data_IF_057187299494
#
_entry.id   IF_057187299494
#
_cell.length_a   1.000
_cell.length_b   1.000
_cell.length_c   1.000
_cell.angle_alpha   90.00
_cell.angle_beta   90.00
_cell.angle_gamma   90.00
#
_symmetry.space_group_name_H-M   'P 1'
#
loop_
_entity.id
_entity.type
_entity.pdbx_description
1 polymer ?
#
# COMPACT_ATOMS: atom_id res chain seq x y z
N UNK A 1 -55.13 16.88 15.56
CA UNK A 1 -53.76 18.10 15.88
C UNK A 1 -52.42 17.76 15.81
N UNK A 2 -51.70 18.48 15.45
CA UNK A 2 -50.14 18.62 15.47
C UNK A 2 -49.53 18.63 16.84
N UNK A 3 -48.10 18.20 16.99
CA UNK A 3 -47.16 18.87 17.89
C UNK A 3 -46.24 19.00 17.56
N UNK A 4 -45.47 20.14 16.69
CA UNK A 4 -44.80 21.02 16.27
C UNK A 4 -44.12 20.95 17.61
N UNK A 5 -43.04 20.97 17.98
CA UNK A 5 -41.65 21.69 18.33
C UNK A 5 -40.33 22.07 17.90
N UNK A 6 -40.27 23.57 18.32
CA UNK A 6 -39.12 24.48 17.69
C UNK A 6 -38.49 25.01 18.78
N UNK A 7 -36.94 24.61 18.80
CA UNK A 7 -36.39 25.82 19.60
C UNK A 7 -35.12 26.23 19.16
N UNK A 8 -35.25 27.77 18.97
CA UNK A 8 -34.55 28.88 18.76
C UNK A 8 -33.06 29.14 19.51
N UNK A 9 -32.23 29.30 19.57
CA UNK A 9 -30.96 29.67 20.02
C UNK A 9 -30.91 30.10 21.25
N UNK A 10 -29.78 30.05 22.26
CA UNK A 10 -28.61 31.03 22.30
C UNK A 10 -26.85 30.07 22.77
N UNK A 11 -26.17 30.69 21.89
CA UNK A 11 -24.85 30.55 22.82
C UNK A 11 -24.28 30.63 24.08
N UNK A 12 -24.30 30.16 25.00
CA UNK A 12 -23.72 30.61 26.07
C UNK A 12 -22.21 29.41 26.36
N UNK A 13 -21.17 29.90 26.47
CA UNK A 13 -20.04 29.57 26.42
C UNK A 13 -20.20 29.03 27.94
N UNK A 14 -20.15 28.01 28.06
CA UNK A 14 -19.48 26.98 29.06
C UNK A 14 -19.13 25.54 29.06
N UNK A 15 -17.52 25.33 29.15
CA UNK A 15 -17.03 24.39 29.23
C UNK A 15 -17.26 23.13 29.37
N UNK A 16 -18.32 22.70 29.00
CA UNK A 16 -19.00 21.28 29.29
C UNK A 16 -18.22 20.12 28.35
N UNK A 17 -17.16 19.11 28.79
CA UNK A 17 -17.03 17.76 28.00
C UNK A 17 -18.14 17.71 28.04
N UNK A 18 -19.24 17.05 27.62
CA UNK A 18 -19.83 15.78 27.14
C UNK A 18 -19.21 14.67 27.08
N UNK A 19 -18.77 13.91 27.86
CA UNK A 19 -17.98 12.37 27.42
C UNK A 19 -19.28 11.90 26.96
N UNK A 20 -19.02 11.66 25.51
CA UNK A 20 -20.07 10.36 24.92
C UNK A 20 -19.60 9.63 25.28
N UNK A 21 -20.54 8.95 25.25
CA UNK A 21 -20.75 7.09 25.82
C UNK A 21 -19.66 6.62 25.85
N UNK A 22 -18.79 5.98 26.68
CA UNK A 22 -17.91 5.08 26.46
C UNK A 22 -18.09 4.36 26.19
N UNK A 23 -19.25 3.46 24.79
CA UNK A 23 -19.31 2.50 24.17
C UNK A 23 -19.01 1.81 23.11
N UNK A 24 -18.19 0.75 22.88
CA UNK A 24 -17.37 0.47 21.84
C UNK A 24 -16.42 1.36 21.44
N UNK A 25 -15.43 1.78 22.57
CA UNK A 25 -14.25 2.32 21.68
C UNK A 25 -13.30 0.99 21.76
N UNK A 26 -13.30 0.18 20.38
CA UNK A 26 -12.50 -0.96 19.81
C UNK A 26 -10.94 -0.38 20.10
N UNK A 27 -10.08 -1.30 20.97
CA UNK A 27 -9.26 -1.07 20.60
C UNK A 27 -8.15 -0.82 19.32
N UNK A 28 -7.78 -0.02 18.65
CA UNK A 28 -6.94 0.50 17.71
C UNK A 28 -5.64 0.21 17.71
N UNK A 29 -4.98 -0.78 17.22
CA UNK A 29 -3.63 -0.84 17.53
C UNK A 29 -2.80 -0.09 15.88
N UNK A 30 -2.21 0.71 15.88
CA UNK A 30 -1.88 2.06 14.77
C UNK A 30 0.27 1.65 14.54
N UNK A 31 0.32 1.21 13.88
CA UNK A 31 1.56 1.31 13.05
C UNK A 31 2.27 2.46 12.51
N UNK A 32 2.96 3.75 12.43
CA UNK A 32 3.46 4.38 12.06
C UNK A 32 4.14 4.11 11.02
N UNK A 33 3.93 4.37 9.25
CA UNK A 33 4.89 4.15 8.07
C UNK A 33 5.53 5.12 8.10
N UNK A 34 6.63 4.60 7.98
CA UNK A 34 8.03 5.52 7.04
C UNK A 34 7.87 5.68 5.81
N UNK A 35 8.28 7.04 4.94
CA UNK A 35 8.70 6.99 3.61
C UNK A 35 9.71 6.45 3.35
N UNK A 36 10.15 5.59 2.12
CA UNK A 36 11.68 5.58 1.90
C UNK A 36 12.05 7.58 1.31
N UNK A 37 12.99 7.48 1.30
CA UNK A 37 13.71 8.91 1.05
C UNK A 37 14.04 9.05 -0.51
N UNK A 38 13.11 10.14 -1.19
CA UNK A 38 12.86 10.56 -2.53
C UNK A 38 14.41 11.04 -2.95
N UNK A 39 15.25 11.04 -2.17
CA UNK A 39 16.45 11.72 -2.53
C UNK A 39 17.40 10.25 -3.38
N UNK A 40 17.84 9.46 -2.61
CA UNK A 40 18.01 8.11 -2.94
C UNK A 40 18.02 7.00 -4.35
N UNK A 41 16.78 7.80 -4.22
CA UNK A 41 15.81 6.80 -5.66
C UNK A 41 16.08 7.95 -7.05
N UNK A 42 16.07 9.04 -6.43
CA UNK A 42 16.06 10.46 -7.96
C UNK A 42 17.37 9.88 -7.81
N UNK A 43 18.55 9.93 -7.22
CA UNK A 43 19.97 9.80 -7.83
C UNK A 43 20.13 8.17 -8.49
N UNK A 44 19.82 6.83 -7.57
CA UNK A 44 19.77 6.13 -9.06
C UNK A 44 19.24 5.94 -10.02
N UNK A 45 17.90 6.65 -10.51
CA UNK A 45 16.86 6.93 -11.68
C UNK A 45 18.37 7.70 -12.50
N UNK A 46 18.52 8.70 -12.02
CA UNK A 46 19.63 9.66 -12.75
C UNK A 46 20.84 9.04 -13.11
N UNK A 47 21.26 7.88 -12.37
CA UNK A 47 22.53 7.06 -13.21
C UNK A 47 21.89 5.83 -13.74
N UNK A 48 20.41 5.78 -14.31
CA UNK A 48 20.11 4.48 -15.42
C UNK A 48 19.84 5.67 -15.96
N UNK A 49 19.14 6.86 -16.16
CA UNK A 49 19.08 8.22 -17.33
C UNK A 49 20.23 8.12 -18.15
N UNK A 50 20.95 8.46 -17.38
CA UNK A 50 22.72 8.45 -17.89
C UNK A 50 23.16 7.53 -18.43
N UNK A 51 23.01 6.36 -17.97
CA UNK A 51 23.75 5.32 -18.26
C UNK A 51 23.01 4.79 -20.18
N UNK A 52 21.54 5.58 -19.87
CA UNK A 52 20.83 4.90 -21.11
C UNK A 52 21.23 6.00 -22.36
N UNK A 53 22.07 7.20 -22.10
CA UNK A 53 22.76 8.43 -23.20
C UNK A 53 23.35 7.60 -24.31
N UNK A 54 24.18 6.16 -24.20
CA UNK A 54 24.76 5.43 -25.27
C UNK A 54 24.39 5.12 -26.00
N UNK A 55 23.31 5.75 -26.83
CA UNK A 55 22.67 5.27 -27.78
C UNK A 55 21.56 6.42 -28.80
N UNK A 56 22.38 7.59 -28.73
CA UNK A 56 21.51 8.18 -29.63
C UNK A 56 21.82 8.15 -31.12
N UNK A 57 20.73 7.40 -31.55
CA UNK A 57 20.73 7.76 -32.98
C UNK A 57 19.24 7.28 -33.90
N UNK A 58 18.91 8.49 -33.59
CA UNK A 58 18.16 9.32 -34.81
C UNK A 58 16.54 9.10 -34.51
N UNK A 59 15.46 9.58 -34.03
CA UNK A 59 15.37 11.07 -35.36
C UNK A 59 14.08 12.10 -34.71
N UNK A 60 14.85 13.17 -35.28
CA UNK A 60 13.88 14.64 -35.27
C UNK A 60 12.60 14.18 -35.88
N UNK A 61 11.29 15.31 -35.47
CA UNK A 61 10.23 15.37 -36.22
C UNK A 61 9.66 16.84 -35.49
N UNK A 62 9.49 17.76 -36.14
CA UNK A 62 9.43 19.13 -36.32
C UNK A 62 7.74 19.17 -35.85
N UNK A 63 7.41 20.24 -35.35
CA UNK A 63 6.42 20.68 -35.02
C UNK A 63 5.13 20.91 -35.98
N UNK A 64 3.62 20.31 -35.93
CA UNK A 64 2.69 20.66 -36.44
C UNK A 64 1.56 20.37 -35.68
N UNK A 65 1.22 20.87 -34.97
CA UNK A 65 -0.14 21.39 -34.26
C UNK A 65 -0.67 20.05 -33.29
N UNK A 66 -0.52 20.65 -31.91
CA UNK A 66 -1.64 20.37 -30.68
C UNK A 66 -1.66 18.82 -30.51
N UNK A 67 -0.62 17.62 -30.34
CA UNK A 67 -1.06 16.69 -29.83
C UNK A 67 -0.10 16.26 -29.07
N UNK A 68 -0.18 16.52 -27.82
CA UNK A 68 1.03 16.04 -26.67
C UNK A 68 0.67 14.83 -26.22
N UNK A 69 1.44 13.89 -27.42
CA UNK A 69 2.42 12.16 -26.69
C UNK A 69 2.67 12.64 -26.04
N UNK A 70 2.22 12.19 -24.22
CA UNK A 70 3.51 11.45 -23.63
C UNK A 70 3.89 10.11 -23.32
N UNK A 71 4.91 10.21 -24.53
CA UNK A 71 6.04 9.05 -24.63
C UNK A 71 6.21 8.61 -22.95
N UNK A 72 5.89 8.09 -22.26
CA UNK A 72 6.22 7.15 -21.49
C UNK A 72 7.02 6.17 -21.68
N UNK A 73 8.48 6.48 -21.51
CA UNK A 73 9.93 5.76 -21.23
C UNK A 73 9.68 4.92 -20.35
N UNK A 74 10.13 3.27 -20.77
CA UNK A 74 10.38 2.68 -19.91
C UNK A 74 11.27 2.43 -18.99
N UNK A 75 11.25 3.90 -18.04
CA UNK A 75 12.37 4.85 -17.33
C UNK A 75 12.16 5.11 -15.73
N UNK A 76 11.02 5.49 -15.92
CA UNK A 76 10.55 6.77 -14.98
C UNK A 76 9.68 6.19 -13.85
N UNK A 77 9.89 5.00 -13.43
CA UNK A 77 9.51 4.60 -11.97
C UNK A 77 9.63 5.12 -10.92
N UNK A 78 9.05 5.94 -10.61
CA UNK A 78 9.57 6.83 -9.05
C UNK A 78 8.46 5.70 -8.02
N UNK A 79 9.70 4.88 -7.81
CA UNK A 79 8.71 4.06 -6.49
C UNK A 79 8.95 4.58 -4.95
N UNK A 80 7.64 5.48 -4.79
CA UNK A 80 7.60 5.49 -3.08
C UNK A 80 7.17 4.02 -2.54
N UNK A 81 7.67 3.78 -1.45
CA UNK A 81 7.66 2.61 -0.86
C UNK A 81 7.20 3.24 1.22
N UNK A 82 6.72 2.34 1.60
CA UNK A 82 6.07 2.70 2.91
C UNK A 82 6.60 1.42 3.76
N UNK A 83 7.04 1.61 5.03
CA UNK A 83 7.67 0.65 5.82
C UNK A 83 7.33 0.62 7.08
N UNK A 84 6.63 0.04 7.83
CA UNK A 84 6.91 -0.13 9.22
C UNK A 84 7.50 -1.32 10.23
N UNK A 85 7.81 -1.25 11.43
CA UNK A 85 8.49 -1.98 12.25
C UNK A 85 7.85 -2.97 12.74
N UNK A 86 8.29 -4.66 12.79
CA UNK A 86 7.69 -5.22 13.31
C UNK A 86 9.12 -6.35 13.93
N UNK A 87 8.91 -6.68 14.85
CA UNK A 87 9.74 -7.98 16.06
C UNK A 87 9.69 -9.53 15.52
N UNK A 88 10.32 -10.12 15.52
CA UNK A 88 10.21 -11.50 15.32
C UNK A 88 11.22 -12.43 16.65
N UNK A 89 10.75 -13.38 16.88
CA UNK A 89 11.29 -14.19 18.25
C UNK A 89 10.89 -13.95 18.90
N UNK A 90 11.70 -14.59 19.85
CA UNK A 90 11.15 -14.74 21.67
C UNK A 90 11.63 -13.67 22.66
N UNK A 91 11.74 -12.50 21.96
CA UNK A 91 11.80 -10.95 22.47
C UNK A 91 12.41 -10.31 23.08
N UNK A 92 13.89 -10.60 22.30
CA UNK A 92 14.73 -9.36 22.49
C UNK A 92 14.78 -7.72 21.59
N UNK A 93 15.32 -7.21 21.98
CA UNK A 93 15.07 -5.81 20.99
C UNK A 93 16.03 -5.60 19.74
N UNK A 94 17.00 -6.54 19.41
CA UNK A 94 17.97 -6.93 18.23
C UNK A 94 17.08 -7.35 17.17
N UNK A 95 15.73 -8.45 17.78
CA UNK A 95 14.82 -8.74 16.12
C UNK A 95 13.76 -7.76 15.51
N UNK A 96 13.90 -6.82 15.57
CA UNK A 96 13.58 -5.28 15.14
C UNK A 96 13.47 -5.14 13.31
N UNK A 97 12.70 -5.81 12.47
CA UNK A 97 12.91 -5.31 11.20
C UNK A 97 11.55 -4.64 10.81
N UNK A 98 12.41 -3.92 9.49
CA UNK A 98 11.82 -2.93 8.66
C UNK A 98 10.88 -4.26 7.60
N UNK A 99 9.52 -3.94 7.39
CA UNK A 99 9.00 -4.67 6.60
C UNK A 99 7.58 -3.79 5.55
N UNK A 100 7.82 -3.97 4.20
CA UNK A 100 6.77 -3.60 3.75
C UNK A 100 5.71 -4.48 4.43
N UNK A 101 4.17 -3.53 4.45
CA UNK A 101 3.45 -4.22 4.29
C UNK A 101 2.30 -4.47 3.33
N UNK A 102 1.98 -5.46 2.46
CA UNK A 102 1.47 -5.68 1.28
C UNK A 102 0.30 -6.04 0.91
N UNK A 103 -0.83 -5.68 0.53
CA UNK A 103 -2.20 -6.17 0.47
C UNK A 103 -2.06 -7.13 -0.84
N UNK A 104 -0.89 -7.18 -1.88
CA UNK A 104 -0.43 -7.48 -2.91
C UNK A 104 -0.06 -9.24 -2.99
N UNK A 105 0.16 -9.57 -1.58
CA UNK A 105 1.27 -10.76 -1.36
C UNK A 105 0.09 -10.94 0.21
N UNK A 106 0.49 -12.51 -0.23
CA UNK A 106 0.28 -13.40 1.17
C UNK A 106 1.39 -14.10 1.82
N UNK A 107 2.63 -14.00 2.01
CA UNK A 107 3.72 -14.86 2.12
C UNK A 107 4.19 -13.42 3.24
N UNK A 108 4.50 -13.63 4.10
CA UNK A 108 5.38 -13.08 5.36
C UNK A 108 6.73 -13.48 5.31
N UNK A 109 7.92 -12.43 4.21
CA UNK A 109 9.31 -13.07 4.83
C UNK A 109 10.83 -12.25 4.94
N UNK A 110 11.37 -12.80 5.49
CA UNK A 110 12.28 -12.18 5.74
C UNK A 110 13.92 -12.59 5.62
N UNK A 111 15.29 -12.06 5.27
CA UNK A 111 16.26 -12.84 4.99
C UNK A 111 16.89 -13.33 5.90
N UNK A 112 17.20 -14.77 5.67
CA UNK A 112 18.24 -15.67 6.58
C UNK A 112 19.47 -15.17 6.93
N UNK A 113 20.03 -15.45 7.46
CA UNK A 113 21.23 -15.09 8.55
C UNK A 113 22.00 -15.86 7.05
N UNK A 114 22.13 -16.86 6.93
CA UNK A 114 23.08 -17.71 6.11
C UNK A 114 22.75 -17.59 4.53
N UNK A 115 21.53 -16.13 4.24
CA UNK A 115 21.66 -15.81 2.81
C UNK A 115 23.03 -14.86 2.65
N UNK A 116 23.44 -15.37 1.44
CA UNK A 116 24.70 -14.74 0.56
C UNK A 116 24.64 -13.62 -0.62
N UNK A 117 23.39 -13.99 -0.98
CA UNK A 117 22.95 -13.29 -2.25
C UNK A 117 23.04 -11.29 -1.66
N UNK A 118 23.29 -10.81 -2.47
CA UNK A 118 24.10 -9.26 -2.35
C UNK A 118 22.35 -8.11 -1.58
N UNK A 119 21.40 -8.56 -2.20
CA UNK A 119 20.12 -8.19 -1.07
C UNK A 119 20.32 -8.64 0.16
N UNK A 120 20.67 -9.83 0.19
CA UNK A 120 20.71 -10.42 2.16
C UNK A 120 21.97 -9.81 2.81
N UNK A 121 22.96 -9.52 2.02
CA UNK A 121 23.80 -8.55 2.56
C UNK A 121 23.85 -7.16 3.45
N UNK A 122 23.19 -6.43 2.37
CA UNK A 122 22.38 -5.33 2.46
C UNK A 122 21.64 -4.75 3.35
N UNK A 123 20.95 -6.01 3.74
CA UNK A 123 19.66 -5.99 4.59
C UNK A 123 19.67 -6.87 6.06
N UNK A 124 18.88 -6.55 6.92
CA UNK A 124 18.76 -7.41 8.44
C UNK A 124 18.29 -8.66 7.73
N UNK A 125 18.99 -9.39 8.59
CA UNK A 125 19.08 -11.14 9.01
C UNK A 125 18.48 -11.95 9.85
N UNK A 126 17.61 -12.57 9.87
CA UNK A 126 17.12 -13.13 11.03
C UNK A 126 17.99 -14.33 11.38
N UNK A 127 18.71 -14.30 12.38
CA UNK A 127 19.77 -15.59 13.35
C UNK A 127 18.95 -16.29 13.25
N UNK A 128 19.27 -17.63 13.24
CA UNK A 128 18.79 -18.90 13.67
C UNK A 128 19.19 -19.59 15.07
N UNK A 129 18.69 -18.94 16.17
CA UNK A 129 19.22 -18.95 17.57
C UNK A 129 18.18 -19.67 18.10
N UNK A 130 17.18 -20.34 17.54
CA UNK A 130 15.99 -20.82 18.39
C UNK A 130 14.61 -19.66 18.29
N UNK A 131 14.88 -18.35 17.61
CA UNK A 131 13.97 -17.59 17.25
C UNK A 131 13.03 -18.29 15.77
N UNK A 132 13.33 -19.01 15.87
CA UNK A 132 12.80 -19.49 14.20
C UNK A 132 12.55 -20.88 14.04
N UNK A 133 11.41 -21.69 13.75
CA UNK A 133 10.68 -22.88 13.84
C UNK A 133 10.88 -23.44 12.27
N UNK A 134 11.68 -23.94 11.88
CA UNK A 134 11.39 -24.75 10.54
C UNK A 134 10.22 -25.50 10.09
N UNK A 135 9.17 -25.14 8.92
CA UNK A 135 8.91 -26.19 8.59
C UNK A 135 8.99 -27.44 8.01
N UNK A 136 8.73 -29.09 8.23
CA UNK A 136 8.98 -30.06 7.56
C UNK A 136 7.77 -30.86 7.04
N UNK A 137 8.00 -31.67 6.19
CA UNK A 137 7.32 -32.52 5.58
C UNK A 137 7.20 -33.88 6.32
N UNK A 138 6.76 -34.94 6.03
CA UNK A 138 5.93 -36.40 6.76
C UNK A 138 7.45 -37.17 6.87
N UNK A 139 8.38 -36.40 5.96
CA UNK A 139 10.04 -37.31 5.60
C UNK A 139 11.09 -36.69 6.32
N UNK A 140 10.52 -35.08 7.36
CA UNK A 140 11.46 -34.44 7.86
C UNK A 140 12.38 -33.28 7.00
N UNK A 141 11.49 -33.54 5.67
CA UNK A 141 12.67 -32.31 4.76
C UNK A 141 11.51 -30.97 4.94
N UNK A 142 12.79 -30.41 5.01
CA UNK A 142 12.55 -28.66 4.76
C UNK A 142 11.52 -28.37 3.68
N UNK A 143 10.12 -27.34 3.90
CA UNK A 143 9.15 -27.38 2.89
C UNK A 143 9.69 -25.84 1.92
N UNK A 144 10.10 -26.28 1.01
CA UNK A 144 10.56 -24.76 -0.15
C UNK A 144 9.36 -23.90 -0.25
N UNK A 145 9.93 -22.53 -0.27
CA UNK A 145 8.91 -21.43 -0.90
C UNK A 145 9.60 -20.78 -2.02
N UNK A 146 8.53 -20.34 -2.90
CA UNK A 146 9.56 -19.74 -4.02
C UNK A 146 8.60 -18.96 -4.48
N UNK A 147 8.68 -17.56 -4.19
CA UNK A 147 8.00 -16.22 -4.89
C UNK A 147 8.82 -15.56 -5.91
N UNK A 148 7.78 -15.38 -7.13
CA UNK A 148 8.65 -15.01 -7.79
C UNK A 148 8.03 -13.07 -7.66
N UNK A 149 9.18 -12.22 -7.71
CA UNK A 149 8.86 -10.75 -7.83
C UNK A 149 9.68 -10.15 -9.25
N UNK A 150 8.84 -9.49 -9.50
CA UNK A 150 8.87 -8.43 -11.27
C UNK A 150 9.77 -9.79 -11.23
N UNK A 151 11.68 -9.10 -12.38
CA UNK A 151 12.26 -10.04 -13.09
C UNK A 151 12.88 -11.18 -12.13
N UNK A 152 12.93 -11.21 -10.90
CA UNK A 152 13.53 -12.61 -9.92
C UNK A 152 12.65 -12.86 -8.70
N UNK A 153 13.70 -13.66 -8.29
CA UNK A 153 12.80 -14.86 -7.64
C UNK A 153 13.13 -15.11 -6.43
N UNK A 154 12.45 -15.30 -5.56
CA UNK A 154 13.09 -15.63 -3.45
C UNK A 154 13.11 -16.79 -3.59
N UNK A 155 14.16 -17.61 -3.40
CA UNK A 155 14.12 -18.91 -2.82
C UNK A 155 14.21 -19.09 -1.11
N UNK A 156 13.14 -19.92 -0.71
CA UNK A 156 13.21 -19.80 1.11
C UNK A 156 12.63 -21.21 1.57
N UNK A 157 12.81 -21.15 2.99
CA UNK A 157 12.23 -22.40 3.65
C UNK A 157 11.03 -21.69 4.73
N UNK A 158 9.95 -22.74 4.66
CA UNK A 158 8.89 -21.99 5.49
C UNK A 158 9.37 -22.44 6.82
N UNK A 159 8.18 -21.49 7.99
CA UNK A 159 8.37 -21.72 9.27
C UNK A 159 7.84 -20.84 10.09
N UNK A 160 8.12 -20.64 11.32
CA UNK A 160 6.78 -20.02 12.26
C UNK A 160 8.04 -19.61 13.13
N UNK A 161 7.61 -17.94 13.83
CA UNK A 161 8.07 -17.70 14.72
C UNK A 161 6.97 -16.63 15.39
N UNK A 162 7.03 -16.02 16.34
CA UNK A 162 6.98 -14.94 17.31
C UNK A 162 6.68 -13.68 16.78
N UNK A 163 5.67 -13.31 16.29
CA UNK A 163 5.72 -11.73 15.82
C UNK A 163 5.06 -10.83 16.34
N UNK A 164 5.85 -9.58 16.74
CA UNK A 164 5.26 -8.52 17.66
C UNK A 164 5.26 -7.42 17.21
N UNK A 165 3.75 -6.50 16.89
CA UNK A 165 3.97 -5.35 15.91
C UNK A 165 3.89 -4.05 16.42
N UNK A 166 4.77 -4.47 17.63
CA UNK A 166 4.68 -3.23 18.47
C UNK A 166 4.21 -2.27 18.81
N UNK A 167 2.98 -2.52 18.92
CA UNK A 167 1.79 -1.91 18.76
C UNK A 167 0.88 -2.35 20.21
N UNK A 168 0.98 -3.53 20.59
CA UNK A 168 0.13 -3.88 21.31
C UNK A 168 -0.70 -6.02 21.40
N UNK A 169 0.06 -5.67 19.78
CA UNK A 169 -0.52 -7.20 19.14
C UNK A 169 0.72 -7.78 19.19
N UNK A 170 0.47 -9.08 19.77
CA UNK A 170 2.04 -10.37 19.45
C UNK A 170 0.70 -11.53 19.45
N UNK A 171 2.09 -11.64 17.88
CA UNK A 171 0.93 -13.17 17.58
C UNK A 171 2.04 -14.50 17.80
N UNK A 172 1.42 -15.90 18.25
CA UNK A 172 2.33 -17.28 18.59
C UNK A 172 2.79 -17.68 17.30
N UNK A 173 3.71 -18.51 16.55
CA UNK A 173 4.05 -19.42 15.80
C UNK A 173 2.93 -18.73 14.25
N UNK A 174 3.64 -17.20 13.95
CA UNK A 174 3.59 -17.20 13.47
C UNK A 174 3.91 -17.75 11.84
N UNK A 175 3.07 -17.59 10.43
CA UNK A 175 4.12 -18.66 9.53
C UNK A 175 5.37 -16.74 8.62
N UNK A 176 6.18 -16.99 9.24
CA UNK A 176 7.64 -16.55 8.84
C UNK A 176 8.42 -17.29 7.67
N UNK A 177 8.82 -16.91 6.21
CA UNK A 177 9.40 -17.74 5.77
C UNK A 177 10.91 -16.99 5.42
N UNK A 178 11.89 -17.69 5.78
CA UNK A 178 13.38 -17.21 5.86
C UNK A 178 14.06 -17.40 4.05
N UNK A 179 14.14 -16.30 3.23
CA UNK A 179 14.71 -16.15 1.95
C UNK A 179 16.04 -16.85 2.20
N UNK A 180 16.33 -17.79 1.38
CA UNK A 180 18.07 -18.56 1.07
C UNK A 180 19.07 -17.85 0.11
N UNK A 181 18.02 -17.08 -1.08
CA UNK A 181 18.50 -16.95 -1.90
C UNK A 181 17.68 -15.62 -2.38
N UNK A 182 18.10 -14.51 -2.84
CA UNK A 182 17.31 -13.31 -3.40
C UNK A 182 18.09 -13.30 -4.86
N UNK A 183 17.31 -13.22 -6.09
CA UNK A 183 17.65 -12.82 -7.52
C UNK A 183 16.88 -11.44 -7.59
N UNK A 184 15.94 -11.01 -7.28
CA UNK A 184 14.91 -9.48 -7.78
C UNK A 184 16.12 -8.46 -6.96
N UNK A 185 17.16 -7.81 -8.46
CA UNK A 185 17.65 -6.76 -8.09
C UNK A 185 17.24 -5.43 -7.26
N UNK A 186 16.18 -4.82 -7.77
CA UNK A 186 15.56 -3.98 -7.28
C UNK A 186 15.19 -3.64 -6.07
N UNK A 187 15.28 -5.17 -5.22
CA UNK A 187 15.26 -5.30 -3.75
C UNK A 187 16.59 -4.46 -3.00
N UNK A 188 17.58 -5.00 -3.53
CA UNK A 188 18.67 -4.04 -2.73
C UNK A 188 18.51 -2.73 -2.98
N UNK A 189 17.85 -2.15 -3.87
CA UNK A 189 17.41 -0.70 -3.66
C UNK A 189 15.87 -0.05 -2.17
N UNK A 190 15.65 -1.01 -1.83
CA UNK A 190 14.99 -0.85 -0.81
C UNK A 190 15.36 -0.76 0.53
N UNK A 191 14.19 0.43 1.43
CA UNK A 191 14.77 0.38 2.53
C UNK A 191 14.44 -0.03 3.66
N UNK A 192 13.43 -1.32 3.66
CA UNK A 192 13.04 -2.42 4.24
C UNK A 192 13.52 -3.68 4.09
N UNK A 193 13.43 -4.28 5.01
CA UNK A 193 13.82 -5.86 5.11
C UNK A 193 13.62 -6.65 4.61
N UNK A 194 12.26 -6.94 4.25
CA UNK A 194 11.10 -7.82 3.99
C UNK A 194 9.54 -7.34 3.93
N UNK A 195 9.06 -8.14 3.28
CA UNK A 195 7.51 -8.12 2.69
C UNK A 195 6.66 -9.09 4.01
N UNK A 196 5.80 -8.41 4.76
CA UNK A 196 4.27 -8.76 5.58
C UNK A 196 3.36 -8.67 4.39
N UNK A 197 2.81 -9.84 4.05
CA UNK A 197 1.84 -10.29 2.88
C UNK A 197 0.55 -10.09 3.75
N UNK A 198 -0.49 -9.06 3.33
CA UNK A 198 -1.48 -8.82 4.11
C UNK A 198 -3.04 -9.60 2.91
N UNK A 199 -2.36 -10.45 2.52
CA UNK A 199 -2.75 -11.30 1.25
C UNK A 199 -4.01 -12.07 1.82
N UNK A 200 -4.83 -12.79 0.98
CA UNK A 200 -5.82 -14.18 1.33
C UNK A 200 -5.20 -15.79 0.98
N UNK A 201 -5.34 -16.79 1.87
CA UNK A 201 -4.41 -17.65 1.40
C UNK A 201 -4.47 -18.11 -0.22
N UNK A 202 -3.27 -18.43 -0.52
CA UNK A 202 -2.79 -19.17 -1.80
C UNK A 202 -2.76 -20.67 -1.47
N UNK A 203 -3.18 -21.32 -3.02
CA UNK A 203 -3.03 -22.35 -3.09
C UNK A 203 -1.43 -22.93 -2.84
N UNK A 204 -0.77 -22.72 -3.00
CA UNK A 204 0.89 -22.29 -2.10
C UNK A 204 1.15 -23.00 -0.58
N UNK A 205 0.24 -21.52 0.03
CA UNK A 205 -0.29 -21.87 1.47
C UNK A 205 -1.16 -23.04 1.92
N UNK A 206 -2.16 -23.45 0.92
CA UNK A 206 -3.17 -24.56 1.95
C UNK A 206 -1.93 -25.86 1.36
N UNK A 207 -1.36 -25.40 0.54
CA UNK A 207 -0.52 -27.06 0.59
C UNK A 207 0.49 -27.44 1.14
N UNK A 208 0.84 -26.47 2.03
CA UNK A 208 2.09 -26.66 2.89
C UNK A 208 1.71 -26.29 4.31
N UNK A 209 0.29 -26.20 4.45
CA UNK A 209 -0.62 -26.10 5.80
C UNK A 209 -0.18 -24.97 6.22
N UNK A 210 0.04 -23.83 5.55
CA UNK A 210 0.81 -21.96 6.28
C UNK A 210 -0.33 -21.30 6.08
N UNK A 211 -0.62 -20.79 7.35
CA UNK A 211 -1.53 -19.83 7.41
C UNK A 211 -1.28 -18.35 7.50
N UNK A 212 -1.69 -17.46 6.45
CA UNK A 212 -1.26 -15.76 6.03
C UNK A 212 -1.15 -15.39 7.31
N UNK A 213 -0.58 -14.43 7.23
CA UNK A 213 -0.77 -12.84 8.39
C UNK A 213 -2.02 -12.56 9.03
N UNK A 214 -3.36 -12.33 7.91
CA UNK A 214 -4.76 -12.21 7.82
C UNK A 214 -5.13 -13.19 8.75
N UNK A 215 -4.82 -14.84 8.41
CA UNK A 215 -5.74 -15.91 9.57
C UNK A 215 -4.99 -15.87 10.53
N UNK A 216 -3.98 -15.70 11.04
CA UNK A 216 -3.46 -15.44 11.93
C UNK A 216 -3.89 -13.93 13.28
N UNK A 217 -4.21 -12.89 12.36
CA UNK A 217 -5.50 -12.18 12.70
C UNK A 217 -6.71 -12.41 12.94
N UNK A 218 -7.31 -12.95 12.06
CA UNK A 218 -8.36 -13.88 12.64
C UNK A 218 -8.96 -14.70 13.85
N UNK A 219 -7.21 -15.31 13.54
CA UNK A 219 -7.29 -16.24 15.54
C UNK A 219 -7.37 -15.33 16.50
N UNK A 220 -6.37 -14.62 16.56
CA UNK A 220 -6.33 -13.65 17.88
C UNK A 220 -7.58 -12.71 17.93
N UNK A 221 -8.08 -12.51 17.16
CA UNK A 221 -9.57 -11.55 17.41
C UNK A 221 -10.54 -12.61 17.58
N UNK A 222 -10.71 -13.95 17.48
CA UNK A 222 -11.09 -14.95 18.69
C UNK A 222 -10.67 -14.73 20.10
N UNK A 223 -9.16 -14.75 20.36
CA UNK A 223 -8.97 -14.69 21.78
C UNK A 223 -9.46 -13.41 22.36
N UNK A 224 -9.02 -12.37 21.41
CA UNK A 224 -9.25 -10.96 22.25
C UNK A 224 -10.63 -9.93 21.07
N UNK A 225 -11.47 -10.10 22.16
CA UNK A 225 -13.08 -9.74 21.57
C UNK A 225 -13.02 -8.29 21.32
N UNK A 226 -11.95 -7.28 21.83
CA UNK A 226 -11.93 -5.93 21.41
C UNK A 226 -11.44 -5.34 20.33
N UNK A 227 -10.73 -6.99 19.39
CA UNK A 227 -10.09 -6.77 18.42
C UNK A 227 -10.74 -6.76 16.97
N UNK A 228 -11.56 -6.04 16.03
CA UNK A 228 -12.48 -6.27 14.81
C UNK A 228 -11.58 -7.03 13.95
N UNK A 229 -11.91 -7.62 13.37
CA UNK A 229 -10.92 -8.01 12.35
C UNK A 229 -11.33 -7.33 10.54
N UNK A 230 -10.60 -5.71 10.89
CA UNK A 230 -10.57 -5.31 9.81
C UNK A 230 -8.95 -4.73 9.82
N UNK A 231 -8.32 -3.75 9.08
CA UNK A 231 -7.30 -3.16 9.18
C UNK A 231 -7.78 -1.85 8.50
N UNK A 232 -6.33 -1.00 7.80
CA UNK A 232 -6.90 0.56 7.55
C UNK A 232 -5.37 1.01 7.05
N UNK A 233 -5.43 1.62 6.32
CA UNK A 233 -4.43 2.37 5.41
C UNK A 233 -4.38 4.25 4.77
N UNK A 234 -3.86 4.26 5.67
CA UNK A 234 -3.61 6.18 5.32
C UNK A 234 -1.79 6.49 4.96
N UNK A 235 -2.23 6.74 3.79
CA UNK A 235 -0.94 7.03 3.69
C UNK A 235 -0.49 8.62 2.77
N UNK A 236 -0.34 9.19 3.27
CA UNK A 236 0.30 10.77 2.86
C UNK A 236 1.50 10.71 1.93
N UNK A 237 2.25 12.34 1.55
CA UNK A 237 3.52 12.86 1.20
C UNK A 237 4.41 12.19 1.93
N UNK A 238 4.35 12.26 3.09
CA UNK A 238 5.51 12.35 4.49
C UNK A 238 5.52 11.16 4.95
N UNK A 239 5.20 10.43 5.00
CA UNK A 239 4.56 8.79 5.26
C UNK A 239 3.07 8.36 5.07
N UNK A 240 2.61 7.66 6.38
CA UNK A 240 1.51 6.95 6.27
C UNK A 240 1.48 5.63 7.84
N UNK A 241 0.41 5.48 7.97
CA UNK A 241 -0.73 4.56 8.71
C UNK A 241 -0.66 3.02 8.51
N UNK A 242 -0.78 2.20 9.22
CA UNK A 242 -1.53 1.19 9.24
C UNK A 242 -2.10 0.78 10.60
N UNK A 243 -3.40 0.43 10.44
CA UNK A 243 -4.10 0.16 11.70
C UNK A 243 -4.83 -0.99 11.98
N UNK A 244 -4.57 -1.84 12.79
CA UNK A 244 -5.53 -2.74 12.63
C UNK A 244 -6.44 -2.81 14.05
N UNK A 245 -7.23 -3.74 13.82
CA UNK A 245 -8.47 -3.62 14.96
C UNK A 245 -9.81 -2.41 14.90
N UNK A 246 -9.49 -1.91 13.54
CA UNK A 246 -9.79 -0.68 13.50
C UNK A 246 -9.50 0.26 12.63
N UNK A 247 -10.07 1.41 12.68
CA UNK A 247 -9.25 2.80 12.00
C UNK A 247 -9.42 4.70 12.72
N UNK A 248 -8.73 5.03 12.35
CA UNK A 248 -8.17 6.33 13.05
C UNK A 248 -9.79 7.76 12.10
N UNK A 249 -10.69 7.69 12.40
CA UNK A 249 -11.41 8.45 11.61
C UNK A 249 -10.69 9.90 11.47
N UNK A 250 -9.75 10.40 12.29
CA UNK A 250 -9.04 11.85 12.11
C UNK A 250 -8.50 11.59 10.69
N UNK A 251 -7.84 10.28 9.83
CA UNK A 251 -7.23 10.75 8.94
C UNK A 251 -8.34 10.60 7.67
N UNK A 252 -10.04 10.19 7.83
CA UNK A 252 -11.10 11.03 6.56
C UNK A 252 -10.62 12.66 6.26
N UNK A 253 -11.36 12.96 5.37
CA UNK A 253 -11.18 14.33 4.83
C UNK A 253 -12.35 14.91 5.37
N UNK A 254 -13.64 14.43 5.79
CA UNK A 254 -14.51 14.77 6.43
C UNK A 254 -14.91 13.57 7.64
N UNK A 255 -14.84 13.85 8.87
CA UNK A 255 -15.02 12.81 10.03
C UNK A 255 -16.40 12.17 10.30
N UNK A 256 -17.23 13.00 9.59
CA UNK A 256 -18.70 11.99 9.75
C UNK A 256 -18.88 11.68 8.04
N UNK A 257 -18.15 11.29 7.17
CA UNK A 257 -18.30 10.91 6.30
C UNK A 257 -18.22 9.30 6.30
N UNK A 258 -19.11 8.78 5.70
CA UNK A 258 -18.98 7.26 5.77
C UNK A 258 -17.82 6.54 4.59
N UNK A 259 -17.75 5.36 5.12
CA UNK A 259 -16.68 4.65 4.12
C UNK A 259 -17.82 4.01 2.68
N UNK A 260 -17.34 4.18 1.99
CA UNK A 260 -18.23 3.75 0.29
C UNK A 260 -17.69 2.07 0.58
N UNK A 261 -18.24 1.10 0.52
CA UNK A 261 -18.00 -0.08 0.43
C UNK A 261 -18.43 -0.95 -0.47
N UNK A 262 -17.43 -2.18 -1.00
CA UNK A 262 -17.79 -2.94 -1.81
C UNK A 262 -16.93 -4.32 -1.70
N UNK A 263 -17.90 -5.11 -1.95
CA UNK A 263 -17.61 -6.45 -1.69
C UNK A 263 -16.61 -7.15 -2.73
N UNK A 264 -15.49 -7.81 -1.94
CA UNK A 264 -14.40 -8.50 -3.29
C UNK A 264 -14.80 -9.24 -3.80
N UNK A 265 -14.25 -9.11 -5.52
CA UNK A 265 -14.21 -10.59 -6.17
C UNK A 265 -14.44 -11.85 -5.51
N UNK A 266 -15.59 -13.13 -5.81
CA UNK A 266 -15.23 -14.86 -5.06
C UNK A 266 -14.06 -15.14 -5.45
N UNK A 267 -13.88 -16.13 -4.72
CA UNK A 267 -12.39 -16.90 -4.92
C UNK A 267 -11.13 -16.04 -5.20
N UNK A 268 -10.93 -14.96 -5.39
CA UNK A 268 -9.79 -13.87 -5.01
C UNK A 268 -8.89 -14.33 -4.08
N UNK A 269 -7.56 -14.47 -4.17
CA UNK A 269 -6.20 -14.55 -3.03
C UNK A 269 -6.20 -13.08 -2.81
N UNK A 270 -6.82 -12.37 -3.47
CA UNK A 270 -5.91 -10.54 -3.73
C UNK A 270 -7.35 -9.83 -3.19
N UNK A 271 -7.23 -8.31 -2.62
CA UNK A 271 -8.05 -7.46 -2.28
C UNK A 271 -8.97 -7.02 -3.71
N UNK A 272 -9.22 -7.57 -4.37
CA UNK A 272 -9.57 -7.60 -5.90
C UNK A 272 -11.21 -6.74 -5.29
N UNK A 273 -11.59 -6.06 -6.35
CA UNK A 273 -13.02 -5.00 -6.60
C UNK A 273 -13.75 -5.78 -8.01
N UNK A 274 -14.85 -6.08 -8.29
CA UNK A 274 -15.35 -5.67 -9.55
C UNK A 274 -15.63 -4.59 -10.21
N UNK A 275 -15.27 -4.01 -11.30
CA UNK A 275 -15.44 -2.44 -11.70
C UNK A 275 -16.14 -2.84 -12.65
N UNK A 276 -17.58 -1.77 -12.48
CA UNK A 276 -18.48 -1.41 -13.90
C UNK A 276 -17.32 -1.00 -15.33
N UNK A 277 -16.68 0.20 -14.57
CA UNK A 277 -16.22 0.91 -15.91
C UNK A 277 -15.75 2.39 -15.50
N UNK A 278 -14.77 2.51 -16.07
CA UNK A 278 -13.49 3.24 -15.61
C UNK A 278 -14.33 4.50 -16.77
N UNK A 279 -14.25 5.76 -16.71
CA UNK A 279 -14.41 7.20 -16.88
C UNK A 279 -13.71 7.89 -16.99
N UNK A 280 -13.12 8.63 -18.40
CA UNK A 280 -12.82 10.29 -18.30
C UNK A 280 -13.41 11.47 -18.51
N UNK A 281 -13.34 12.27 -19.02
CA UNK A 281 -13.95 12.93 -19.38
C UNK A 281 -14.45 13.47 -21.08
N UNK A 282 -13.32 12.73 -21.55
CA UNK A 282 -13.25 12.09 -23.41
C UNK A 282 -13.50 11.33 -23.33
N UNK A 283 -13.39 9.90 -22.79
CA UNK A 283 -13.25 8.39 -23.30
C UNK A 283 -13.91 7.42 -21.99
N UNK A 284 -14.93 6.62 -22.09
CA UNK A 284 -15.36 5.46 -21.06
C UNK A 284 -15.04 4.22 -21.84
N UNK A 285 -13.95 3.67 -20.71
CA UNK A 285 -13.72 2.19 -20.96
C UNK A 285 -14.46 1.41 -19.86
N UNK A 286 -14.93 -0.08 -20.21
CA UNK A 286 -15.27 -1.26 -20.07
C UNK A 286 -14.58 -1.52 -18.61
N UNK A 287 -14.44 -1.79 -17.76
CA UNK A 287 -13.56 -2.96 -16.84
C UNK A 287 -13.74 -3.86 -17.42
N UNK A 288 -14.34 -4.61 -18.22
CA UNK A 288 -13.96 -5.90 -18.63
C UNK A 288 -14.06 -6.32 -20.23
N UNK A 289 -12.55 -6.10 -20.87
CA UNK A 289 -12.70 -5.94 -22.20
C UNK A 289 -10.82 -5.35 -22.33
N UNK A 290 -10.62 -6.12 -23.45
CA UNK A 290 -9.11 -5.78 -23.89
C UNK A 290 -9.33 -4.46 -24.63
N UNK A 291 -8.32 -3.93 -24.85
CA UNK A 291 -7.99 -2.57 -25.52
C UNK A 291 -6.56 -2.16 -25.51
N UNK A 292 -5.69 -2.87 -26.13
CA UNK A 292 -4.49 -2.09 -26.79
C UNK A 292 -4.44 -1.23 -27.57
N UNK A 293 -4.76 -0.22 -27.28
CA UNK A 293 -4.92 1.23 -27.72
C UNK A 293 -4.06 2.37 -26.69
N UNK A 294 -2.61 2.75 -27.10
CA UNK A 294 -2.13 3.65 -26.15
C UNK A 294 -3.11 4.99 -25.73
N UNK A 295 -3.17 4.64 -23.89
CA UNK A 295 -4.04 5.82 -23.45
C UNK A 295 -3.80 6.92 -23.75
N UNK A 296 -4.40 7.54 -24.65
CA UNK A 296 -4.05 9.00 -24.76
C UNK A 296 -5.23 9.72 -23.59
N UNK A 297 -4.49 10.10 -22.33
CA UNK A 297 -5.49 10.49 -21.39
C UNK A 297 -4.56 11.99 -21.35
N UNK A 298 -5.63 12.76 -21.07
CA UNK A 298 -5.18 13.99 -20.67
C UNK A 298 -4.85 14.45 -19.25
N UNK A 299 -3.33 14.72 -18.70
CA UNK A 299 -3.21 14.60 -17.04
C UNK A 299 -3.65 15.30 -16.77
N UNK A 300 -5.05 16.40 -17.30
CA UNK A 300 -5.31 17.21 -16.84
C UNK A 300 -7.04 16.73 -15.98
N UNK A 301 -7.53 15.91 -16.42
CA UNK A 301 -8.63 15.35 -16.58
C UNK A 301 -9.06 13.87 -15.32
N UNK A 302 -10.09 14.56 -14.58
CA UNK A 302 -11.02 13.69 -13.73
C UNK A 302 -10.87 12.20 -14.06
N UNK A 303 -10.48 10.98 -13.08
CA UNK A 303 -10.70 9.94 -13.65
C UNK A 303 -11.88 8.91 -12.40
N UNK A 304 -13.35 8.83 -12.80
CA UNK A 304 -14.00 8.04 -12.43
C UNK A 304 -14.10 6.75 -12.38
N UNK A 305 -14.07 6.18 -11.15
CA UNK A 305 -14.10 4.46 -10.91
C UNK A 305 -15.63 4.15 -10.84
N UNK A 306 -16.61 3.48 -11.74
CA UNK A 306 -18.05 3.46 -11.23
C UNK A 306 -17.78 1.73 -10.84
N UNK A 307 -18.47 2.15 -10.12
CA UNK A 307 -19.79 0.54 -9.65
C UNK A 307 -21.32 0.81 -8.99
N UNK A 308 -21.97 0.21 -9.25
CA UNK A 308 -23.42 0.40 -9.29
C UNK A 308 -23.95 0.85 -7.84
N UNK A 309 -23.76 2.11 -7.10
CA UNK A 309 -23.56 2.48 -5.81
C UNK A 309 -22.71 3.82 -5.75
N UNK A 310 -21.51 3.55 -5.83
CA UNK A 310 -20.28 3.94 -5.16
C UNK A 310 -19.00 4.73 -6.14
N UNK A 311 -19.36 6.01 -6.83
CA UNK A 311 -18.54 6.06 -7.27
C UNK A 311 -16.76 6.87 -6.32
N UNK A 312 -15.78 6.51 -6.82
CA UNK A 312 -14.91 6.98 -7.01
C UNK A 312 -13.86 7.50 -7.68
N UNK A 313 -13.65 9.43 -7.53
CA UNK A 313 -12.96 10.09 -7.90
C UNK A 313 -11.69 10.66 -8.03
N UNK A 314 -10.64 10.66 -9.30
CA UNK A 314 -8.95 10.86 -8.87
C UNK A 314 -9.06 12.11 -9.71
N UNK A 315 -8.62 13.50 -8.81
CA UNK A 315 -8.42 14.71 -9.61
C UNK A 315 -7.10 14.62 -9.98
N UNK A 316 -6.50 15.59 -11.02
CA UNK A 316 -5.46 15.63 -11.86
C UNK A 316 -4.63 15.71 -10.63
N UNK A 317 -4.88 16.54 -9.24
CA UNK A 317 -3.64 16.65 -8.70
C UNK A 317 -3.78 15.46 -7.71
N UNK A 318 -4.02 14.43 -8.02
CA UNK A 318 -3.81 13.18 -6.87
C UNK A 318 -3.00 12.12 -7.73
N UNK A 319 -2.98 12.53 -9.13
CA UNK A 319 -2.06 11.22 -10.12
C UNK A 319 -0.93 12.22 -10.74
N UNK A 320 -0.88 13.50 -10.66
CA UNK A 320 0.23 14.34 -10.94
C UNK A 320 0.64 14.31 -10.22
N UNK A 321 2.32 13.97 -10.27
CA UNK A 321 3.45 14.07 -9.16
C UNK A 321 4.14 15.06 -9.34
N UNK A 322 4.35 15.96 -8.81
CA UNK A 322 5.93 16.93 -8.95
C UNK A 322 6.72 16.09 -8.14
N UNK A 323 8.13 16.69 -8.75
CA UNK A 323 9.20 16.33 -8.08
C UNK A 323 9.86 17.73 -8.57
N UNK A 324 10.96 17.99 -7.38
CA UNK A 324 12.19 18.97 -7.25
C UNK A 324 13.33 18.76 -7.78
N UNK A 325 13.97 19.07 -9.22
CA UNK A 325 15.25 18.37 -8.95
C UNK A 325 16.46 19.55 -8.48
N UNK A 326 17.50 18.84 -8.53
CA UNK A 326 18.51 19.47 -7.49
C UNK A 326 19.06 21.25 -8.12
N UNK A 327 18.76 21.16 -9.23
CA UNK A 327 18.88 22.55 -9.79
C UNK A 327 17.87 23.52 -9.34
N UNK A 328 16.80 22.81 -8.89
CA UNK A 328 15.74 23.99 -7.55
C UNK A 328 14.60 23.43 -9.42
N UNK A 329 14.71 23.20 -10.36
CA UNK A 329 13.32 23.48 -11.23
C UNK A 329 12.68 22.28 -10.63
N UNK A 330 11.41 22.37 -11.51
CA UNK A 330 9.94 21.90 -10.86
C UNK A 330 9.71 20.42 -11.98
N UNK A 331 9.65 19.60 -11.99
CA UNK A 331 8.90 18.87 -13.15
C UNK A 331 8.28 17.91 -12.64
N UNK A 332 7.35 17.54 -13.53
CA UNK A 332 5.68 16.77 -13.19
C UNK A 332 5.49 15.40 -14.03
N UNK A 333 5.08 14.50 -13.63
CA UNK A 333 5.05 13.05 -14.23
C UNK A 333 3.69 12.57 -13.71
N UNK A 334 3.41 11.99 -14.88
CA UNK A 334 1.95 10.89 -14.40
C UNK A 334 2.37 10.09 -13.71
N UNK A 335 1.19 9.72 -12.36
CA UNK A 335 1.46 8.40 -11.85
C UNK A 335 1.08 7.26 -11.99
N UNK A 336 0.33 7.31 -12.98
CA UNK A 336 -0.59 6.27 -13.62
C UNK A 336 0.41 5.58 -14.66
N UNK A 337 0.63 4.62 -14.78
CA UNK A 337 1.42 3.83 -15.61
C UNK A 337 0.40 2.50 -16.15
N UNK A 338 0.97 2.38 -17.47
CA UNK A 338 0.64 1.01 -17.83
C UNK A 338 1.68 -0.02 -16.99
N UNK A 339 0.60 -0.91 -16.69
CA UNK A 339 1.63 -2.19 -16.62
C UNK A 339 1.55 -3.06 -18.16
N UNK A 340 2.54 -3.75 -18.56
CA UNK A 340 2.73 -4.45 -19.51
C UNK A 340 2.78 -6.04 -18.96
N UNK A 341 3.31 -5.95 -17.65
CA UNK A 341 3.13 -7.62 -17.12
C UNK A 341 1.99 -8.51 -17.23
N UNK A 342 1.27 -7.85 -17.13
CA UNK A 342 -0.11 -8.55 -17.04
C UNK A 342 -0.53 -9.68 -17.75
N UNK A 343 0.42 -9.84 -19.14
CA UNK A 343 0.11 -10.98 -20.29
C UNK A 343 0.57 -12.14 -19.51
N UNK A 344 1.61 -12.20 -18.57
CA UNK A 344 1.92 -13.49 -17.53
C UNK A 344 0.79 -13.76 -16.53
N UNK A 345 0.40 -13.35 -16.03
CA UNK A 345 -0.72 -13.59 -15.22
C UNK A 345 -2.40 -13.85 -15.54
N UNK A 346 -2.48 -13.27 -16.80
CA UNK A 346 -3.69 -13.78 -17.27
C UNK A 346 -4.74 -12.90 -16.94
N UNK A 347 -4.44 -11.81 -16.42
CA UNK A 347 -5.77 -11.52 -15.31
C UNK A 347 -5.31 -9.32 -16.56
N UNK A 348 -6.49 -9.03 -16.73
CA UNK A 348 -6.79 -7.66 -17.33
C UNK A 348 -7.69 -7.21 -15.95
N UNK A 349 -6.86 -6.21 -15.18
CA UNK A 349 -7.16 -5.81 -14.39
C UNK A 349 -6.40 -3.88 -13.58
N UNK A 350 -7.23 -3.59 -12.89
CA UNK A 350 -6.54 -2.53 -12.27
C UNK A 350 -6.08 -2.65 -11.15
N UNK A 351 -4.41 -1.97 -10.70
CA UNK A 351 -3.89 -1.94 -9.89
C UNK A 351 -4.20 -0.40 -8.87
N UNK A 352 -5.18 -0.77 -7.80
CA UNK A 352 -4.84 0.81 -7.28
C UNK A 352 -3.65 1.04 -5.96
N UNK A 353 -2.07 1.66 -6.50
CA UNK A 353 -1.57 1.65 -5.71
C UNK A 353 -1.23 3.11 -5.02
N UNK A 354 0.08 3.63 -4.94
CA UNK A 354 -0.06 5.07 -4.03
C UNK A 354 -0.94 6.15 -4.28
N UNK A 355 -0.68 6.40 -5.52
CA UNK A 355 -1.39 7.27 -6.08
C UNK A 355 -3.35 7.51 -5.55
N UNK A 356 -3.70 6.26 -5.43
CA UNK A 356 -4.99 5.89 -5.14
C UNK A 356 -5.32 6.13 -3.78
N UNK A 357 -4.54 5.19 -2.60
CA UNK A 357 -4.38 5.03 -1.64
C UNK A 357 -3.98 6.91 -0.83
N UNK A 358 -3.55 7.68 -1.22
CA UNK A 358 -3.39 8.97 -0.86
C UNK A 358 -4.84 9.61 -1.04
N UNK A 359 -5.10 9.53 -2.11
CA UNK A 359 -6.60 10.22 -2.25
C UNK A 359 -7.86 9.41 -1.57
N UNK A 360 -7.14 7.91 -1.08
CA UNK A 360 -8.66 7.67 -0.56
C UNK A 360 -8.53 6.79 1.33
N UNK A 361 -8.75 7.07 2.22
CA UNK A 361 -8.41 6.15 3.26
C UNK A 361 -9.82 5.03 2.88
N UNK A 362 -8.24 3.80 3.48
CA UNK A 362 -8.76 2.70 2.79
C UNK A 362 -8.86 1.47 3.93
N UNK A 363 -10.29 1.07 4.07
CA UNK A 363 -10.42 0.13 5.19
C UNK A 363 -10.67 -1.20 4.46
N UNK A 364 -9.56 -2.61 5.10
CA UNK A 364 -10.00 -3.53 4.19
C UNK A 364 -10.41 -4.79 5.59
N UNK A 365 -11.90 -5.35 5.52
CA UNK A 365 -12.59 -6.02 6.35
C UNK A 365 -12.45 -7.37 5.51
N UNK A 366 -11.53 -7.97 6.32
CA UNK A 366 -10.91 -9.41 6.04
C UNK A 366 -11.79 -10.41 6.28
N UNK A 367 -12.75 -10.29 7.31
CA UNK A 367 -13.88 -11.43 7.86
C UNK A 367 -15.18 -11.25 7.04
N UNK A 368 -15.65 -9.94 6.34
CA UNK A 368 -16.57 -9.74 5.75
C UNK A 368 -16.18 -10.24 4.27
N UNK A 369 -15.03 -9.91 3.91
CA UNK A 369 -14.56 -9.69 2.53
C UNK A 369 -15.23 -8.51 1.89
N UNK A 370 -14.66 -7.35 2.01
CA UNK A 370 -14.61 -6.32 1.50
C UNK A 370 -13.79 -5.06 1.65
N UNK A 371 -14.08 -4.20 0.88
CA UNK A 371 -12.86 -3.04 1.33
C UNK A 371 -13.72 -1.73 1.14
N UNK A 372 -13.73 -0.64 2.11
CA UNK A 372 -14.31 0.66 2.06
C UNK A 372 -13.33 1.80 1.86
N UNK A 373 -13.65 2.77 1.20
CA UNK A 373 -13.02 3.66 0.60
C UNK A 373 -13.78 5.21 1.13
N UNK A 374 -13.03 6.23 1.79
CA UNK A 374 -13.48 7.54 2.09
C UNK A 374 -12.49 8.80 1.62
N UNK A 375 -12.62 9.92 1.46
CA UNK A 375 -11.54 10.70 0.80
C UNK A 375 -10.67 10.74 1.74
N UNK A 376 -9.14 10.90 1.63
CA UNK A 376 -8.25 11.00 2.52
C UNK A 376 -8.12 12.60 2.84
N UNK A 377 -7.78 12.60 4.18
CA UNK A 377 -7.54 13.81 5.64
C UNK A 377 -5.96 14.15 4.29
N UNK A 378 -6.11 15.40 3.05
CA UNK A 378 -4.70 15.64 2.72
C UNK A 378 -3.81 16.62 3.69
N UNK A 379 -2.87 16.49 3.83
CA UNK A 379 -2.00 17.30 4.50
C UNK A 379 -1.78 18.34 3.70
N UNK A 380 -2.06 19.54 4.29
CA UNK A 380 -2.08 20.65 3.22
C UNK A 380 -0.71 21.53 3.72
N UNK A 381 0.08 21.18 3.12
CA UNK A 381 1.47 22.21 2.58
C UNK A 381 0.86 23.59 3.29
N UNK A 382 1.47 23.76 4.47
CA UNK A 382 1.38 25.00 4.89
C UNK A 382 1.60 26.31 4.18
N UNK A 383 0.82 26.83 3.10
CA UNK A 383 1.35 28.32 2.35
C UNK A 383 0.93 29.15 3.72
N UNK A 384 2.40 29.33 4.77
CA UNK A 384 2.11 30.54 5.10
C UNK A 384 2.77 32.09 4.15
N UNK A 385 0.80 31.72 3.12
CA UNK A 385 1.09 33.53 3.03
C UNK A 385 0.70 34.53 4.02
N UNK A 386 2.36 34.78 4.70
CA UNK A 386 2.50 36.02 5.05
C UNK A 386 1.70 36.90 4.32
N UNK A 387 0.47 37.33 4.72
CA UNK A 387 -0.20 38.59 4.38
C UNK A 387 0.61 39.74 5.38
N UNK A 388 1.69 40.36 4.98
CA UNK A 388 2.08 41.97 5.18
C UNK A 388 0.99 42.60 5.15
N UNK A 389 0.12 42.79 5.67
CA UNK A 389 -0.64 44.48 5.55
C UNK A 389 -0.02 45.73 5.64
N UNK A 390 0.21 45.75 3.91
CA UNK A 390 0.44 47.54 4.63
C UNK A 390 -0.72 48.42 4.83
N UNK A 391 -0.74 48.61 6.20
CA UNK A 391 -1.16 49.33 7.16
C UNK A 391 -0.28 50.90 7.08
N UNK A 392 -0.73 51.65 6.05
CA UNK A 392 -0.26 53.26 5.56
C UNK A 392 1.47 53.73 6.15
#
# INVERSE_FOLDING_TARGET
MPNIALFLIYCVFTSFCLRLDDKERNDVFEIHLNKGDDEFLNETLRKLYEANNISRNSLLFAVGRNDLKLNISNGNKLWTTYFGNVRLGNGFQENTFKVLFDTGSSEFWVPDEKCTSAVCLNHKRLANNGDWTPKVDAAGNFLPVTIRYLSGEIEAIDGVTNVDLLNGISLKDANVTLAKSITAPILNEMPWDGILGLGFPTSQNISRKSKTFLEKLLEHAESVPSFNPIFSYYISKNGGSITFGGFNPSYKKSIGEDFKWAKLAPDSSYWSIILDKIVTKRTRFNANGLLSKSLTMNPMEHMVFHRFSNDLELTPDDYILSFKNPDGSEECACGIVIDDQQEDIGMNAWTFGEVFLRAYYTVYDFKNRRVGFVPSKREVGMIVVALWEFIH
#
